data_IF_170680879540
#
_entry.id   IF_170680879540
#
_cell.length_a   1.000
_cell.length_b   1.000
_cell.length_c   1.000
_cell.angle_alpha   90.00
_cell.angle_beta   90.00
_cell.angle_gamma   90.00
#
_symmetry.space_group_name_H-M   'P 1'
#
loop_
_entity.id
_entity.type
_entity.pdbx_description
1 polymer ?
#
# COMPACT_ATOMS: atom_id res chain seq x y z
N UNK A 1 -3.07 -13.32 -1.01
CA UNK A 1 -3.39 -12.43 -0.29
C UNK A 1 -5.22 -12.15 -0.63
N UNK A 2 -6.56 -12.54 0.21
CA UNK A 2 -7.52 -12.77 -0.38
C UNK A 2 -8.11 -11.29 -0.25
N UNK A 3 -7.56 -10.02 -1.06
CA UNK A 3 -8.61 -8.01 -0.59
C UNK A 3 -9.80 -8.45 -0.93
N UNK A 4 -10.15 -8.95 -1.43
CA UNK A 4 -11.64 -9.22 -1.49
C UNK A 4 -12.14 -7.46 -3.10
N UNK A 5 -10.49 -7.78 -3.94
CA UNK A 5 -10.76 -6.96 -4.55
C UNK A 5 -10.96 -7.85 -6.05
N UNK A 6 -11.93 -8.63 -6.76
CA UNK A 6 -12.29 -9.28 -7.51
C UNK A 6 -12.08 -8.73 -8.68
N UNK A 7 -13.02 -7.41 -8.98
CA UNK A 7 -13.14 -7.10 -10.00
C UNK A 7 -12.71 -5.33 -10.43
N UNK A 8 -12.71 -5.06 -11.54
CA UNK A 8 -12.40 -3.31 -11.90
C UNK A 8 -13.41 -2.28 -10.83
N UNK A 9 -14.63 -2.58 -10.66
CA UNK A 9 -15.53 -1.95 -10.36
C UNK A 9 -14.90 -2.14 -8.70
N UNK A 10 -14.36 -2.86 -7.76
CA UNK A 10 -13.91 -2.93 -6.52
C UNK A 10 -12.82 -2.18 -6.39
N UNK A 11 -12.00 -2.02 -7.59
CA UNK A 11 -11.13 -1.38 -7.79
C UNK A 11 -11.21 0.21 -7.88
N UNK A 12 -12.09 -0.18 -8.96
CA UNK A 12 -12.26 1.85 -8.92
C UNK A 12 -12.62 2.46 -7.69
N UNK A 13 -13.31 1.56 -6.52
CA UNK A 13 -14.28 2.12 -5.41
C UNK A 13 -13.68 2.52 -4.33
N UNK A 14 -12.37 1.48 -4.09
CA UNK A 14 -11.41 1.11 -3.32
C UNK A 14 -10.74 2.63 -3.29
N UNK A 15 -10.13 3.10 -1.67
CA UNK A 15 -9.31 4.53 -1.55
C UNK A 15 -7.93 3.89 -1.99
N UNK A 16 -7.14 4.73 -2.43
CA UNK A 16 -6.18 4.55 -3.10
C UNK A 16 -4.94 4.03 -2.00
N UNK A 17 -5.38 4.44 -0.43
CA UNK A 17 -4.57 3.98 0.35
C UNK A 17 -5.01 2.31 0.45
N UNK A 18 -5.95 1.88 0.66
CA UNK A 18 -6.28 0.52 0.86
C UNK A 18 -4.88 -1.01 -0.45
N UNK A 19 -5.34 0.56 -2.07
CA UNK A 19 -4.55 -0.39 -2.68
C UNK A 19 -2.75 -0.27 -2.10
N UNK A 20 -2.54 0.70 -1.86
CA UNK A 20 -1.22 0.49 -0.98
C UNK A 20 -0.65 -0.06 0.06
N UNK A 21 -1.77 -0.58 1.22
CA UNK A 21 -1.52 -1.12 2.23
C UNK A 21 -1.23 -2.48 1.60
N UNK A 22 -1.61 -2.92 0.05
CA UNK A 22 -1.47 -4.54 -0.38
C UNK A 22 0.05 -4.92 -0.78
N UNK A 23 0.50 -5.66 -0.11
CA UNK A 23 1.82 -6.23 -0.39
C UNK A 23 2.37 -6.15 -1.45
N UNK A 24 3.45 -5.82 -2.46
CA UNK A 24 4.01 -5.48 -3.47
C UNK A 24 3.62 -4.63 -4.17
N UNK A 25 2.44 -3.73 -4.20
CA UNK A 25 1.86 -2.43 -4.63
C UNK A 25 2.26 -1.15 -3.80
N UNK A 26 3.30 -0.65 -4.19
CA UNK A 26 3.82 0.17 -3.96
C UNK A 26 2.87 1.89 -4.43
N UNK A 27 3.25 3.06 -3.63
CA UNK A 27 2.69 4.22 -4.34
C UNK A 27 2.33 4.16 -5.32
N UNK A 28 3.42 4.57 -6.59
CA UNK A 28 3.51 4.65 -7.70
C UNK A 28 2.42 3.74 -8.87
N UNK A 29 2.61 2.41 -7.95
CA UNK A 29 1.86 1.86 -9.11
C UNK A 29 0.58 0.84 -8.49
N UNK A 30 -0.25 2.16 -6.89
CA UNK A 30 -1.46 1.87 -6.78
C UNK A 30 -1.99 3.39 -7.59
N UNK A 31 -1.32 3.97 -7.93
CA UNK A 31 -1.67 5.98 -8.27
C UNK A 31 -1.81 4.87 -10.05
N UNK A 32 -0.89 4.32 -10.79
CA UNK A 32 -1.07 3.90 -12.12
C UNK A 32 -2.50 3.18 -12.15
N UNK A 33 -2.66 2.01 -11.20
CA UNK A 33 -3.84 1.29 -11.52
C UNK A 33 -4.90 1.93 -11.46
N UNK A 34 -5.51 3.32 -10.24
CA UNK A 34 -6.63 3.76 -10.34
C UNK A 34 -6.53 4.71 -11.79
N UNK A 35 -5.47 5.16 -11.86
CA UNK A 35 -5.52 6.20 -13.37
C UNK A 35 -6.04 5.18 -14.30
N UNK A 36 -5.86 3.70 -14.60
CA UNK A 36 -6.23 2.93 -15.64
C UNK A 36 -7.54 2.35 -15.56
N UNK A 37 -7.98 2.18 -14.48
CA UNK A 37 -9.55 1.86 -13.64
C UNK A 37 -10.21 3.11 -13.50
N UNK A 38 -10.10 4.25 -13.90
CA UNK A 38 -10.18 5.83 -14.09
C UNK A 38 -11.59 5.85 -12.61
N UNK A 39 -10.98 5.35 -11.85
CA UNK A 39 -11.11 5.94 -9.90
C UNK A 39 -10.97 7.21 -9.76
N UNK A 40 -12.08 7.72 -9.23
CA UNK A 40 -11.79 8.70 -8.29
C UNK A 40 -10.76 8.92 -7.29
N UNK A 41 -10.16 9.75 -7.21
CA UNK A 41 -8.97 10.04 -5.70
C UNK A 41 -9.35 11.58 -5.53
N UNK A 42 -9.02 11.44 -3.91
CA UNK A 42 -8.81 12.93 -3.66
C UNK A 42 -7.57 13.73 -4.38
N UNK A 43 -7.23 15.35 -4.35
CA UNK A 43 -6.19 15.76 -4.77
C UNK A 43 -5.28 15.28 -3.51
N UNK A 44 -6.02 15.88 -2.41
CA UNK A 44 -4.64 15.58 -1.09
C UNK A 44 -4.42 14.06 -0.82
N UNK A 45 -4.98 12.97 -1.39
CA UNK A 45 -4.39 11.57 -1.15
C UNK A 45 -3.42 11.34 -1.97
N UNK A 46 -3.37 11.68 -3.53
CA UNK A 46 -2.89 11.72 -4.34
C UNK A 46 -1.59 12.24 -3.96
N UNK A 47 -1.74 13.64 -3.76
CA UNK A 47 -0.20 13.95 -3.38
C UNK A 47 0.42 13.83 -1.60
N UNK A 48 -0.28 13.49 -1.03
CA UNK A 48 0.37 12.93 0.27
C UNK A 48 1.33 11.76 -0.40
N UNK A 49 0.87 10.84 -1.14
CA UNK A 49 1.89 9.50 -1.73
C UNK A 49 3.36 9.53 -2.60
N UNK A 50 2.98 11.37 -3.01
CA UNK A 50 4.45 11.62 -3.92
C UNK A 50 5.42 11.99 -2.72
N UNK A 51 4.93 12.54 -1.36
CA UNK A 51 5.73 12.62 -0.36
C UNK A 51 6.16 11.65 0.76
N UNK A 52 5.63 10.31 0.19
CA UNK A 52 5.71 9.18 1.09
C UNK A 52 6.56 8.44 0.51
N UNK A 53 6.94 8.25 -0.61
CA UNK A 53 8.01 7.80 -1.82
C UNK A 53 9.20 8.62 -2.01
N UNK A 54 9.15 9.49 -1.52
CA UNK A 54 10.55 10.35 -1.23
C UNK A 54 11.34 10.29 -0.49
N UNK A 55 10.78 9.93 0.87
CA UNK A 55 11.71 9.84 2.16
C UNK A 55 12.05 8.42 2.07
N UNK A 56 13.14 8.37 1.60
CA UNK A 56 14.54 7.31 1.71
C UNK A 56 14.26 7.28 3.21
N UNK A 57 13.94 6.01 3.81
CA UNK A 57 13.64 5.42 5.16
C UNK A 57 15.53 4.76 5.70
N UNK A 58 15.65 4.93 6.54
CA UNK A 58 16.87 4.26 6.77
C UNK A 58 16.81 2.59 6.92
N UNK A 59 17.94 2.09 6.52
CA UNK A 59 17.85 0.16 6.73
C UNK A 59 17.88 0.21 8.13
N UNK A 60 17.74 0.76 8.80
CA UNK A 60 17.54 0.36 10.50
C UNK A 60 16.17 -0.14 10.68
N UNK A 61 15.12 1.17 10.06
CA UNK A 61 13.79 1.17 10.23
C UNK A 61 13.41 -0.37 9.81
N UNK A 62 13.71 -0.72 9.24
CA UNK A 62 13.16 -1.82 8.54
C UNK A 62 13.83 -3.85 9.18
N UNK A 63 14.89 -3.65 10.07
CA UNK A 63 15.36 -4.04 10.78
C UNK A 63 14.46 -4.43 12.59
N UNK A 64 13.37 -3.15 13.13
CA UNK A 64 12.91 -3.03 14.13
C UNK A 64 11.89 -3.98 13.81
N UNK A 65 11.14 -4.19 13.21
CA UNK A 65 10.07 -5.36 12.58
C UNK A 65 10.27 -6.84 13.12
N UNK A 66 10.40 -6.72 14.83
CA UNK A 66 11.06 -7.64 15.72
C UNK A 66 10.15 -9.10 14.97
N UNK A 67 10.35 -9.84 14.71
CA UNK A 67 10.70 -11.22 14.41
C UNK A 67 10.74 -11.74 16.39
N UNK A 68 9.57 -11.96 17.33
CA UNK A 68 10.10 -12.43 17.99
C UNK A 68 9.38 -14.29 17.64
N UNK A 69 10.69 -14.83 17.94
CA UNK A 69 10.37 -16.36 17.83
C UNK A 69 9.68 -17.10 19.24
N UNK A 70 8.49 -17.60 18.72
CA UNK A 70 7.97 -18.17 19.94
C UNK A 70 8.83 -18.94 20.78
N UNK A 71 8.87 -19.11 21.93
CA UNK A 71 10.30 -19.97 22.45
C UNK A 71 9.21 -21.42 22.59
N UNK A 72 9.73 -22.44 22.24
CA UNK A 72 9.70 -23.78 22.63
C UNK A 72 9.19 -23.92 23.50
N UNK A 73 8.15 -24.42 24.45
CA UNK A 73 7.65 -24.70 25.43
C UNK A 73 8.42 -26.37 25.90
N UNK A 74 9.35 -26.40 26.62
CA UNK A 74 10.13 -27.79 27.14
C UNK A 74 8.74 -28.23 27.46
#
# INVERSE_FOLDING_TARGET
>A
YNSGLTGIAEIKKAPLQRLVALPLIGPRLAKAIKEQVGGLVEEQEWKSLDKAEKEQKALTDFVEEKFEPEKPED
#
